data_IF_708896418763
#
_entry.id   IF_708896418763
#
_cell.length_a   1.000
_cell.length_b   1.000
_cell.length_c   1.000
_cell.angle_alpha   90.00
_cell.angle_beta   90.00
_cell.angle_gamma   90.00
#
_symmetry.space_group_name_H-M   'P 1'
#
loop_
_entity.id
_entity.type
_entity.pdbx_description
1 polymer ?
#
# COMPACT_ATOMS: atom_id res chain seq x y z
N UNK A 1 15.02 20.94 28.30
CA UNK A 1 13.75 21.12 28.26
C UNK A 1 12.85 19.85 28.56
N UNK A 2 11.77 19.93 29.85
CA UNK A 2 11.27 18.49 29.94
C UNK A 2 10.10 18.45 29.22
N UNK A 3 10.45 16.90 28.99
CA UNK A 3 9.80 16.20 27.70
C UNK A 3 8.68 15.34 28.47
N UNK A 4 7.29 16.44 28.65
CA UNK A 4 6.52 16.26 29.38
C UNK A 4 5.60 14.69 28.54
N UNK A 5 5.73 13.93 29.34
CA UNK A 5 4.85 12.02 29.02
C UNK A 5 3.77 12.68 29.24
N UNK A 6 2.99 12.90 28.15
CA UNK A 6 1.33 13.00 28.23
C UNK A 6 0.96 11.19 28.53
N UNK A 7 0.99 11.62 29.93
CA UNK A 7 0.06 9.97 30.56
C UNK A 7 -1.11 10.19 29.59
N UNK A 8 -1.44 9.35 28.60
CA UNK A 8 -2.66 8.95 27.72
C UNK A 8 -3.62 8.20 28.66
N UNK A 9 -4.54 8.42 29.10
CA UNK A 9 -6.01 8.19 30.33
C UNK A 9 -6.62 7.11 29.13
N UNK A 10 -5.99 5.76 29.56
CA UNK A 10 -6.64 4.89 28.59
C UNK A 10 -8.06 4.78 28.64
N UNK A 11 -8.92 4.90 28.11
CA UNK A 11 -10.41 4.63 27.81
C UNK A 11 -11.26 3.09 28.80
N UNK A 12 -11.35 3.24 29.68
CA UNK A 12 -12.25 2.25 30.06
C UNK A 12 -13.53 1.64 29.53
N UNK A 13 -13.67 2.19 28.63
CA UNK A 13 -14.72 1.87 27.76
C UNK A 13 -14.26 0.95 26.99
N UNK A 14 -13.17 0.85 26.21
CA UNK A 14 -13.14 0.15 25.33
C UNK A 14 -12.26 -1.56 25.60
N UNK A 15 -13.12 -2.41 25.39
CA UNK A 15 -12.77 -3.56 26.00
C UNK A 15 -11.54 -4.34 25.21
N UNK A 16 -11.03 -5.29 25.95
CA UNK A 16 -9.76 -5.92 25.57
C UNK A 16 -9.97 -6.56 23.72
N UNK A 17 -10.64 -7.07 23.53
CA UNK A 17 -10.75 -7.87 22.27
C UNK A 17 -10.76 -6.16 21.44
N UNK A 18 -11.81 -5.79 21.97
CA UNK A 18 -11.91 -4.42 20.92
C UNK A 18 -10.05 -3.91 20.54
N UNK A 19 -9.66 -3.63 21.66
CA UNK A 19 -8.24 -2.83 21.61
C UNK A 19 -7.11 -4.01 20.97
N UNK A 20 -7.46 -5.74 20.94
CA UNK A 20 -6.59 -6.92 19.91
C UNK A 20 -6.95 -6.05 18.50
N UNK A 21 -8.76 -6.17 18.21
CA UNK A 21 -8.92 -6.29 17.03
C UNK A 21 -8.22 -5.07 16.72
N UNK A 22 -7.79 -3.51 16.65
CA UNK A 22 -7.43 -2.55 16.30
C UNK A 22 -5.59 -2.52 16.22
N UNK A 23 -5.69 -3.68 16.98
CA UNK A 23 -3.68 -4.29 16.61
C UNK A 23 -3.81 -4.68 15.80
N UNK A 24 -4.12 -5.85 15.74
CA UNK A 24 -4.22 -6.86 14.67
C UNK A 24 -4.74 -5.84 13.34
N UNK A 25 -5.70 -5.24 12.85
CA UNK A 25 -5.57 -4.61 12.04
C UNK A 25 -4.55 -3.10 11.34
N UNK A 26 -4.13 -2.95 12.83
CA UNK A 26 -2.95 -2.22 12.23
C UNK A 26 -1.27 -2.66 12.50
N UNK A 27 -1.19 -4.11 12.75
CA UNK A 27 0.04 -4.93 12.39
C UNK A 27 -0.04 -5.68 10.95
N UNK A 28 -1.59 -6.08 10.20
CA UNK A 28 -2.02 -5.77 8.78
C UNK A 28 -1.77 -5.00 8.21
N UNK A 29 -2.21 -3.94 8.42
CA UNK A 29 -1.51 -2.80 7.19
C UNK A 29 -0.11 -2.79 7.32
N UNK A 30 0.92 -2.96 7.98
CA UNK A 30 1.81 -2.60 8.50
C UNK A 30 2.66 -3.98 7.35
N UNK A 31 2.13 -4.91 7.67
CA UNK A 31 2.75 -6.05 6.99
C UNK A 31 2.41 -6.10 5.21
N UNK A 32 0.99 -5.29 5.16
CA UNK A 32 0.64 -5.02 3.28
C UNK A 32 1.78 -3.99 3.08
N UNK A 33 1.82 -3.24 3.79
CA UNK A 33 3.24 -2.07 3.54
C UNK A 33 4.05 -2.73 3.00
N UNK A 34 4.73 -3.47 3.76
CA UNK A 34 5.92 -4.79 3.85
C UNK A 34 6.27 -5.29 2.45
N UNK A 35 5.28 -6.14 2.03
CA UNK A 35 4.87 -6.83 1.06
C UNK A 35 4.70 -6.34 -0.18
N UNK A 36 4.31 -4.75 -0.20
CA UNK A 36 3.94 -3.77 -1.32
C UNK A 36 5.45 -3.58 -1.40
N UNK A 37 6.55 -2.78 -0.95
CA UNK A 37 7.63 -2.46 -0.91
C UNK A 37 8.88 -3.71 -1.44
N UNK A 38 8.19 -5.05 -1.08
CA UNK A 38 9.22 -6.21 -1.83
C UNK A 38 9.20 -6.60 -2.89
N UNK A 39 7.56 -6.63 -3.21
CA UNK A 39 7.09 -6.62 -4.64
C UNK A 39 7.92 -5.57 -5.34
N UNK A 40 7.62 -4.42 -5.38
CA UNK A 40 8.47 -3.16 -5.94
C UNK A 40 9.45 -3.37 -6.33
N UNK A 41 10.74 -3.81 -5.02
CA UNK A 41 11.84 -3.64 -5.15
C UNK A 41 12.61 -5.55 -6.05
N UNK A 42 11.54 -6.46 -6.43
CA UNK A 42 11.34 -7.69 -7.28
C UNK A 42 11.00 -7.05 -8.51
N UNK A 43 10.34 -5.93 -9.22
CA UNK A 43 10.04 -5.55 -10.14
C UNK A 43 10.96 -5.81 -11.42
N UNK A 44 12.29 -5.03 -11.22
CA UNK A 44 13.17 -4.86 -12.32
C UNK A 44 13.73 -6.59 -12.39
N UNK A 45 13.72 -7.07 -11.36
CA UNK A 45 14.17 -8.48 -11.36
C UNK A 45 12.80 -9.50 -12.20
N UNK A 46 12.08 -8.79 -12.00
CA UNK A 46 10.89 -9.31 -13.22
C UNK A 46 10.87 -9.54 -14.44
N UNK A 47 11.31 -8.15 -15.13
CA UNK A 47 11.48 -7.03 -15.85
C UNK A 47 12.31 -7.83 -17.22
N UNK A 48 14.09 -7.67 -15.62
CA UNK A 48 14.81 -8.53 -16.94
C UNK A 48 14.58 -9.93 -17.16
N UNK A 49 13.65 -10.62 -16.59
CA UNK A 49 13.69 -11.83 -16.90
C UNK A 49 12.74 -11.76 -17.86
N UNK A 50 11.59 -11.37 -18.42
CA UNK A 50 11.01 -11.13 -19.53
C UNK A 50 12.11 -10.84 -20.33
N UNK A 51 12.90 -10.16 -20.53
CA UNK A 51 13.74 -9.54 -21.15
C UNK A 51 14.64 -10.45 -21.88
N UNK A 52 15.44 -11.30 -21.10
CA UNK A 52 16.23 -12.68 -21.34
C UNK A 52 15.27 -13.91 -21.93
N UNK A 53 14.40 -13.85 -21.70
CA UNK A 53 13.74 -14.93 -22.27
C UNK A 53 13.21 -14.79 -23.89
N UNK A 54 12.44 -13.20 -23.39
CA UNK A 54 12.38 -12.74 -25.19
C UNK A 54 10.85 -12.98 -25.00
N UNK A 55 9.92 -13.51 -23.99
CA UNK A 55 8.48 -14.00 -24.12
C UNK A 55 7.41 -13.19 -23.70
N UNK A 56 6.87 -12.91 -23.87
CA UNK A 56 5.57 -11.91 -22.81
C UNK A 56 4.60 -12.89 -22.59
N UNK A 57 5.11 -14.43 -22.41
CA UNK A 57 4.43 -15.06 -20.99
C UNK A 57 4.96 -16.26 -20.91
N UNK A 58 4.89 -16.91 -19.43
CA UNK A 58 6.27 -17.89 -18.81
C UNK A 58 5.13 -18.70 -18.13
N UNK A 59 5.28 -19.99 -18.54
CA UNK A 59 4.23 -20.71 -17.40
C UNK A 59 4.94 -21.31 -16.56
N UNK A 60 4.11 -21.33 -15.10
CA UNK A 60 4.25 -21.84 -13.90
C UNK A 60 4.06 -23.19 -13.93
N UNK A 61 5.02 -23.89 -13.25
CA UNK A 61 4.67 -25.33 -12.79
C UNK A 61 5.51 -25.29 -11.99
N UNK A 62 4.75 -25.16 -10.52
CA UNK A 62 5.63 -25.72 -9.06
C UNK A 62 5.58 -27.13 -9.32
N UNK A 63 7.05 -27.83 -8.90
CA UNK A 63 7.20 -29.55 -9.06
C UNK A 63 6.86 -29.79 -7.95
N UNK A 64 6.84 -29.42 -6.91
CA UNK A 64 6.83 -29.49 -5.35
C UNK A 64 5.42 -29.02 -4.73
N UNK A 65 4.30 -28.42 -5.37
CA UNK A 65 3.20 -27.95 -4.44
C UNK A 65 1.93 -28.19 -5.71
N UNK A 66 1.97 -28.48 -6.44
CA UNK A 66 1.10 -29.28 -7.68
C UNK A 66 0.45 -27.54 -8.13
N UNK A 67 0.83 -26.61 -8.11
CA UNK A 67 0.64 -24.78 -8.31
C UNK A 67 1.17 -24.93 -10.12
N UNK A 68 0.26 -24.84 -10.67
CA UNK A 68 0.04 -24.40 -12.34
C UNK A 68 -0.14 -22.93 -12.41
N UNK A 69 0.28 -22.09 -13.42
CA UNK A 69 -0.18 -20.41 -13.44
C UNK A 69 0.61 -19.84 -14.47
N UNK A 70 0.46 -18.96 -14.99
CA UNK A 70 1.10 -18.50 -16.02
C UNK A 70 1.97 -16.84 -15.50
N UNK A 71 2.42 -16.22 -15.64
CA UNK A 71 3.12 -14.76 -15.58
C UNK A 71 3.32 -14.38 -17.41
N UNK A 72 2.63 -13.08 -17.52
CA UNK A 72 1.90 -12.26 -18.46
C UNK A 72 2.62 -10.76 -18.47
N UNK A 73 3.87 -10.32 -19.30
CA UNK A 73 4.29 -9.28 -19.75
C UNK A 73 2.99 -8.29 -20.48
N UNK A 74 2.44 -7.91 -20.08
CA UNK A 74 1.03 -6.86 -20.96
C UNK A 74 1.48 -5.26 -20.88
N UNK A 75 1.94 -4.86 -22.08
CA UNK A 75 1.83 -3.64 -22.36
C UNK A 75 0.95 -2.98 -22.92
N UNK A 76 1.15 -1.97 -22.32
CA UNK A 76 -0.88 -0.54 -22.34
C UNK A 76 -0.15 0.83 -23.29
N UNK A 77 -0.03 0.88 -24.20
CA UNK A 77 -0.20 2.67 -24.60
C UNK A 77 -1.39 3.37 -24.57
N UNK A 78 -1.73 3.96 -23.19
CA UNK A 78 -2.84 5.17 -22.78
C UNK A 78 -2.91 5.91 -23.10
N UNK A 79 -3.50 6.93 -23.17
CA UNK A 79 -3.48 8.26 -23.12
C UNK A 79 -4.19 8.68 -21.21
N UNK A 80 -3.36 9.88 -20.88
CA UNK A 80 -3.68 9.74 -19.13
C UNK A 80 -3.79 11.64 -19.54
N UNK A 81 -4.92 11.52 -18.82
CA UNK A 81 -5.24 13.27 -18.72
C UNK A 81 -4.32 13.84 -17.67
N UNK A 82 -3.40 14.99 -18.28
CA UNK A 82 -2.27 15.80 -17.03
C UNK A 82 -3.32 16.52 -16.22
N UNK A 83 -3.11 16.00 -15.09
CA UNK A 83 -4.39 17.00 -14.11
C UNK A 83 -3.42 18.33 -13.75
N UNK A 84 -2.14 18.42 -13.67
CA UNK A 84 -1.27 18.98 -13.02
C UNK A 84 -1.15 20.63 -14.14
N UNK A 85 -0.90 19.75 -14.87
CA UNK A 85 -0.89 20.81 -16.15
C UNK A 85 -1.95 21.22 -16.65
N UNK A 86 -3.60 20.89 -16.67
CA UNK A 86 -4.63 21.46 -16.76
C UNK A 86 -4.91 22.39 -15.92
N UNK A 87 -4.48 21.95 -14.61
CA UNK A 87 -4.78 22.81 -13.42
C UNK A 87 -4.07 23.97 -13.35
N UNK A 88 -2.58 23.87 -13.88
CA UNK A 88 -1.54 25.44 -14.08
C UNK A 88 -2.41 26.54 -14.84
N UNK A 89 -3.21 25.64 -16.46
CA UNK A 89 -3.87 26.18 -16.91
C UNK A 89 -4.87 26.59 -16.82
N UNK A 90 -5.74 25.97 -16.19
CA UNK A 90 -7.32 26.19 -16.11
C UNK A 90 -7.84 26.22 -14.95
N UNK A 91 -7.05 27.28 -13.84
CA UNK A 91 -7.76 27.10 -12.50
C UNK A 91 -8.81 26.99 -12.35
N UNK A 92 -9.30 28.37 -12.44
CA UNK A 92 -10.62 28.60 -12.33
C UNK A 92 -11.47 27.65 -13.03
N UNK A 93 -11.61 27.26 -13.79
CA UNK A 93 -12.32 25.83 -14.43
C UNK A 93 -12.20 24.88 -13.76
N UNK A 94 -10.98 24.26 -13.38
CA UNK A 94 -10.42 23.49 -12.22
C UNK A 94 -11.38 23.70 -11.14
N UNK A 95 -11.31 24.85 -10.36
CA UNK A 95 -11.92 25.08 -9.21
C UNK A 95 -13.77 24.69 -9.28
N UNK A 96 -14.10 25.61 -10.12
CA UNK A 96 -15.97 25.04 -10.26
C UNK A 96 -16.04 23.84 -10.55
N UNK A 97 -15.75 22.75 -10.66
CA UNK A 97 -15.58 21.45 -10.65
C UNK A 97 -15.50 20.68 -9.47
N UNK A 98 -14.41 21.40 -8.39
CA UNK A 98 -14.90 20.54 -7.22
C UNK A 98 -15.92 20.33 -6.21
N UNK A 99 -16.12 18.98 -5.83
CA UNK A 99 -17.24 18.52 -4.97
C UNK A 99 -16.83 18.79 -3.58
N UNK A 100 -17.07 18.91 -2.87
CA UNK A 100 -17.04 18.87 -1.02
C UNK A 100 -16.88 16.95 -0.92
N UNK A 101 -15.81 17.08 -0.05
CA UNK A 101 -15.76 15.38 -0.40
C UNK A 101 -14.99 15.23 1.52
N UNK A 102 -15.60 14.66 2.04
CA UNK A 102 -15.28 13.94 3.62
C UNK A 102 -14.59 12.92 3.59
N UNK A 103 -13.16 11.99 3.90
CA UNK A 103 -12.72 11.09 4.37
C UNK A 103 -12.35 10.80 5.70
N UNK A 104 -12.65 9.48 6.08
CA UNK A 104 -12.24 9.61 8.17
C UNK A 104 -10.86 8.12 7.35
N UNK A 105 -10.14 8.68 8.11
CA UNK A 105 -8.75 7.83 7.75
C UNK A 105 -8.35 6.82 9.73
N UNK A 106 -7.98 5.74 9.42
CA UNK A 106 -7.53 5.08 11.12
C UNK A 106 -6.76 5.29 11.09
N UNK A 107 -5.57 6.05 11.68
CA UNK A 107 -4.01 5.62 12.01
C UNK A 107 -4.24 4.92 13.41
N UNK A 108 -3.50 3.82 13.57
CA UNK A 108 -2.58 2.41 14.45
C UNK A 108 -1.52 2.83 14.42
N UNK A 109 -0.64 3.26 15.72
CA UNK A 109 0.68 2.98 15.93
C UNK A 109 0.86 1.92 16.83
N UNK A 110 1.93 1.33 16.73
CA UNK A 110 2.76 0.10 17.64
C UNK A 110 3.92 0.24 17.70
N UNK A 111 4.35 -0.60 18.72
CA UNK A 111 5.97 -0.84 19.13
C UNK A 111 6.30 -2.04 19.77
N UNK A 112 7.17 -2.96 19.78
CA UNK A 112 7.46 -4.28 20.72
C UNK A 112 7.29 -3.40 21.83
N UNK A 113 7.11 -3.49 22.79
CA UNK A 113 7.19 -3.24 24.19
C UNK A 113 8.35 -4.03 24.88
N UNK A 114 8.86 -5.35 24.09
CA UNK A 114 10.44 -5.72 24.51
C UNK A 114 11.06 -5.77 23.63
N UNK A 115 12.07 -4.27 23.22
CA UNK A 115 13.52 -4.94 22.76
C UNK A 115 14.17 -4.94 23.89
N UNK A 116 14.56 -6.22 24.71
CA UNK A 116 15.70 -6.44 25.25
C UNK A 116 16.70 -6.38 24.97
#
# INVERSE_FOLDING_TARGET
MTNKVVKIKQSTKVSKDEKKFLLNYGMMKETIKGYKKQMELMTPEIAGLFERVKSNLIVLVDMDNDFEGFAQKINRKMKRFDVSRFKDENTELYEKYLVDSESTEYKVEYKLARQA
#
